data_IF_433390095805
#
_entry.id   IF_433390095805
#
_cell.length_a   1.000
_cell.length_b   1.000
_cell.length_c   1.000
_cell.angle_alpha   90.00
_cell.angle_beta   90.00
_cell.angle_gamma   90.00
#
_symmetry.space_group_name_H-M   'P 1'
#
loop_
_entity.id
_entity.type
_entity.pdbx_description
1 polymer ?
#
# COMPACT_ATOMS: atom_id res chain seq x y z
N UNK A 1 25.47 -16.89 -9.67
CA UNK A 1 26.16 -15.74 -10.87
C UNK A 1 25.54 -14.62 -9.96
N UNK A 2 26.72 -13.26 -9.92
CA UNK A 2 25.70 -12.05 -9.10
C UNK A 2 24.89 -11.09 -9.34
N UNK A 3 24.51 -10.55 -9.17
CA UNK A 3 24.14 -9.18 -9.47
C UNK A 3 24.43 -8.40 -10.10
N UNK A 4 24.04 -7.91 -11.37
CA UNK A 4 24.84 -7.27 -12.38
C UNK A 4 24.41 -6.23 -11.72
N UNK A 5 23.53 -5.42 -11.22
CA UNK A 5 23.23 -4.27 -10.45
C UNK A 5 23.43 -4.10 -9.07
N UNK A 6 23.94 -2.66 -8.28
CA UNK A 6 23.74 -2.56 -7.59
C UNK A 6 23.14 -1.25 -7.19
N UNK A 7 22.44 -1.02 -5.75
CA UNK A 7 21.88 -0.04 -5.68
C UNK A 7 22.76 0.48 -4.55
N UNK A 8 23.32 1.65 -5.01
CA UNK A 8 24.41 1.97 -4.08
C UNK A 8 23.47 3.00 -2.70
N UNK A 9 22.41 3.97 -3.37
CA UNK A 9 21.89 4.56 -2.16
C UNK A 9 20.71 5.49 -2.47
N UNK A 10 19.81 5.21 -1.78
CA UNK A 10 18.03 5.85 -2.01
C UNK A 10 18.10 6.48 -1.37
N UNK A 11 17.92 8.08 -1.10
CA UNK A 11 17.88 9.06 -0.46
C UNK A 11 16.74 9.51 -0.88
N UNK A 12 15.50 9.59 0.32
CA UNK A 12 14.10 10.53 0.30
C UNK A 12 14.06 12.01 0.25
N UNK A 13 14.00 12.58 -0.18
CA UNK A 13 14.25 14.01 -0.56
C UNK A 13 13.12 15.07 0.64
N UNK A 14 12.03 14.64 0.74
CA UNK A 14 10.94 15.09 1.50
C UNK A 14 10.28 14.34 2.43
N UNK A 15 11.01 14.39 3.12
CA UNK A 15 10.87 13.58 4.70
C UNK A 15 10.79 14.37 5.74
N UNK A 16 10.43 14.19 6.97
CA UNK A 16 9.01 14.08 6.75
C UNK A 16 8.20 14.85 5.69
N UNK A 17 7.31 13.97 5.38
CA UNK A 17 5.79 15.03 4.75
C UNK A 17 4.45 15.00 5.32
N UNK A 18 3.53 15.68 4.48
CA UNK A 18 1.94 15.30 4.46
C UNK A 18 1.71 13.87 3.86
N UNK A 19 0.59 13.03 4.35
CA UNK A 19 0.58 12.19 3.33
C UNK A 19 -0.09 12.15 2.05
N UNK A 20 -0.47 13.21 1.49
CA UNK A 20 -0.80 14.02 0.32
C UNK A 20 0.16 14.23 -0.45
N UNK A 21 1.09 14.51 -0.01
CA UNK A 21 2.39 14.62 -0.81
C UNK A 21 3.06 13.69 -1.91
N UNK A 22 3.38 13.90 -3.03
CA UNK A 22 3.81 13.06 -4.14
C UNK A 22 5.78 12.75 -3.14
N UNK A 23 6.07 11.41 -3.49
CA UNK A 23 6.98 10.79 -3.05
C UNK A 23 8.50 11.18 -4.10
N UNK A 24 9.36 11.63 -3.49
CA UNK A 24 10.79 11.87 -4.33
C UNK A 24 11.66 11.39 -3.54
N UNK A 25 12.09 10.25 -4.41
CA UNK A 25 13.65 9.63 -4.56
C UNK A 25 14.77 10.14 -4.78
N UNK A 26 15.83 10.48 -4.62
CA UNK A 26 17.08 9.96 -5.36
C UNK A 26 17.77 9.18 -5.02
N UNK A 27 17.78 7.90 -6.39
CA UNK A 27 18.74 6.99 -6.32
C UNK A 27 19.67 7.07 -7.30
N UNK A 28 20.67 6.37 -6.71
CA UNK A 28 21.99 5.55 -7.08
C UNK A 28 22.20 4.60 -7.50
N UNK A 29 22.58 4.47 -8.44
CA UNK A 29 22.84 2.66 -8.71
C UNK A 29 24.04 2.61 -9.51
N UNK A 30 24.78 1.42 -9.63
CA UNK A 30 25.73 1.09 -9.83
C UNK A 30 25.53 0.00 -10.98
N UNK A 31 25.94 -0.49 -11.95
CA UNK A 31 25.84 -0.94 -13.34
C UNK A 31 27.58 -2.18 -13.64
N UNK A 32 27.74 -2.99 -13.13
CA UNK A 32 28.96 -3.53 -13.52
C UNK A 32 28.86 -3.99 -14.97
N UNK A 33 28.47 -4.07 -15.84
CA UNK A 33 28.34 -4.81 -17.30
C UNK A 33 27.15 -2.95 -18.07
N UNK A 34 27.53 -3.54 -19.43
CA UNK A 34 26.52 -2.78 -20.41
C UNK A 34 25.29 -3.77 -20.19
N UNK A 35 24.06 -3.12 -20.13
CA UNK A 35 22.67 -3.93 -19.84
C UNK A 35 21.72 -3.59 -21.11
N UNK A 36 21.58 -4.36 -21.94
CA UNK A 36 21.00 -4.16 -23.37
C UNK A 36 19.66 -4.08 -22.65
N UNK A 37 18.72 -4.18 -21.87
CA UNK A 37 17.14 -4.20 -21.01
C UNK A 37 17.65 -2.94 -20.25
N UNK A 38 16.06 -2.81 -20.40
CA UNK A 38 15.63 -0.61 -19.35
C UNK A 38 15.54 -2.15 -17.68
N UNK A 39 16.14 -1.64 -16.91
CA UNK A 39 15.76 -1.71 -15.37
C UNK A 39 14.36 -0.74 -15.19
N UNK A 40 13.02 -1.56 -14.83
CA UNK A 40 11.88 -0.79 -14.31
C UNK A 40 12.12 -1.12 -12.94
N UNK A 41 11.80 0.15 -12.41
CA UNK A 41 11.47 0.96 -11.09
C UNK A 41 10.21 1.14 -10.19
N UNK A 42 10.00 0.60 -9.72
CA UNK A 42 8.23 0.64 -9.14
C UNK A 42 8.30 0.81 -7.84
N UNK A 43 7.52 2.14 -7.31
CA UNK A 43 7.00 2.39 -6.10
C UNK A 43 6.18 1.82 -5.82
N UNK A 44 6.12 0.93 -4.60
CA UNK A 44 4.47 0.49 -4.02
C UNK A 44 4.21 0.51 -2.91
N UNK A 45 3.35 1.50 -2.53
CA UNK A 45 2.62 1.64 -0.86
C UNK A 45 2.33 0.44 -0.74
N UNK A 46 2.12 -0.19 0.69
CA UNK A 46 1.45 -0.90 1.14
C UNK A 46 -0.14 -0.61 2.00
N UNK A 47 -0.75 -0.80 1.63
CA UNK A 47 -2.03 -0.52 2.05
C UNK A 47 -2.21 -0.96 3.34
N UNK A 48 -2.64 -2.27 3.35
CA UNK A 48 -2.64 -3.00 4.83
C UNK A 48 -1.74 -3.99 5.21
N UNK A 49 -1.39 -4.26 6.56
CA UNK A 49 -0.81 -5.12 6.78
C UNK A 49 -0.95 -6.87 6.41
N UNK A 50 -2.33 -7.30 6.21
CA UNK A 50 -3.35 -8.00 5.92
C UNK A 50 -3.39 -8.97 4.42
N UNK A 51 -3.55 -7.44 4.22
CA UNK A 51 -3.98 -7.71 2.65
C UNK A 51 -3.41 -7.25 1.48
N UNK A 52 -2.68 -8.11 0.73
CA UNK A 52 -1.83 -7.33 -0.25
C UNK A 52 -3.06 -6.63 -1.82
N UNK A 53 -3.97 -7.24 -1.58
CA UNK A 53 -5.03 -5.88 -2.25
C UNK A 53 -4.97 -4.59 -2.35
N UNK A 54 -4.81 -3.85 -1.04
CA UNK A 54 -4.58 -2.59 -0.67
C UNK A 54 -3.33 -2.16 -1.07
N UNK A 55 -2.23 -3.26 -1.60
CA UNK A 55 -0.87 -2.52 -2.02
C UNK A 55 -1.44 -1.64 -3.52
N UNK A 56 -0.86 -0.37 -3.46
CA UNK A 56 -0.67 0.66 -4.29
C UNK A 56 0.33 0.82 -5.43
N UNK A 57 0.30 0.30 -6.10
CA UNK A 57 1.08 0.52 -7.43
C UNK A 57 1.11 2.57 -7.36
N UNK A 58 2.23 3.15 -7.05
CA UNK A 58 2.66 4.76 -7.20
C UNK A 58 2.83 5.01 -8.13
N UNK A 59 4.23 4.64 -8.79
CA UNK A 59 4.43 4.92 -9.99
C UNK A 59 5.86 4.25 -10.54
N UNK A 60 5.78 3.82 -11.94
CA UNK A 60 6.87 2.89 -12.39
C UNK A 60 7.38 3.74 -13.44
N UNK A 61 9.07 3.31 -13.60
CA UNK A 61 9.93 4.11 -14.46
C UNK A 61 10.75 3.28 -15.07
N UNK A 62 10.98 3.06 -16.20
CA UNK A 62 12.11 2.22 -17.32
C UNK A 62 13.23 3.40 -17.29
N UNK A 63 14.41 2.60 -17.05
CA UNK A 63 15.99 3.78 -17.09
C UNK A 63 16.67 2.34 -17.77
N UNK A 64 16.65 2.70 -19.20
CA UNK A 64 17.82 2.26 -20.45
C UNK A 64 17.77 2.52 -21.47
N UNK A 65 18.33 2.06 -22.55
CA UNK A 65 19.48 1.04 -22.36
C UNK A 65 20.53 1.41 -21.28
N UNK A 66 20.83 0.51 -19.88
CA UNK A 66 21.53 0.91 -19.14
C UNK A 66 23.49 1.18 -18.63
N UNK A 67 24.03 1.79 -19.48
CA UNK A 67 25.69 1.29 -19.99
C UNK A 67 26.40 0.79 -18.21
N UNK A 68 27.46 0.42 -18.59
CA UNK A 68 28.62 -0.02 -17.51
C UNK A 68 28.52 1.69 -16.42
N UNK A 69 28.74 1.62 -15.38
CA UNK A 69 29.31 2.33 -14.26
C UNK A 69 27.80 3.36 -13.32
N UNK A 70 28.16 3.84 -12.59
CA UNK A 70 27.27 4.64 -11.64
C UNK A 70 26.76 5.67 -12.04
N UNK A 71 25.21 5.25 -12.16
CA UNK A 71 24.10 6.25 -12.22
C UNK A 71 23.08 7.17 -11.07
N UNK A 72 22.65 8.27 -10.98
CA UNK A 72 21.80 8.61 -10.38
C UNK A 72 20.94 9.33 -10.96
N UNK A 73 19.80 9.35 -10.49
CA UNK A 73 18.36 9.92 -11.41
C UNK A 73 17.37 10.56 -10.19
N UNK A 74 16.36 11.34 -10.19
CA UNK A 74 14.85 11.69 -9.23
C UNK A 74 14.33 10.75 -9.79
N UNK A 75 13.44 9.51 -8.92
CA UNK A 75 12.21 9.40 -8.90
C UNK A 75 11.17 9.62 -8.22
N UNK A 76 10.19 10.95 -8.79
CA UNK A 76 8.75 11.07 -8.46
C UNK A 76 7.50 10.63 -8.67
N UNK A 77 6.80 9.97 -7.76
CA UNK A 77 5.83 8.87 -7.49
C UNK A 77 4.80 9.73 -6.61
N UNK A 78 3.75 9.80 -7.53
CA UNK A 78 2.47 10.13 -6.85
C UNK A 78 2.12 9.39 -5.59
N UNK A 79 1.78 10.38 -4.56
CA UNK A 79 1.02 9.91 -3.34
C UNK A 79 0.05 8.78 -3.31
N UNK A 80 -0.18 7.85 -2.04
CA UNK A 80 -1.47 6.77 -2.12
C UNK A 80 -2.78 7.18 -1.99
N UNK A 81 -3.45 6.57 -2.50
CA UNK A 81 -4.75 6.93 -2.48
C UNK A 81 -5.27 6.67 -0.91
N UNK A 82 -5.40 7.48 0.06
CA UNK A 82 -6.25 7.12 1.27
C UNK A 82 -7.45 6.30 1.20
N UNK A 83 -8.66 6.83 -0.11
CA UNK A 83 -9.89 5.95 0.01
C UNK A 83 -9.48 4.29 -0.34
N UNK A 84 -8.31 3.34 -1.06
CA UNK A 84 -7.82 2.48 -1.04
C UNK A 84 -7.64 1.62 -0.06
N UNK A 85 -7.37 2.43 1.25
CA UNK A 85 -6.51 1.66 2.22
C UNK A 85 -7.70 1.87 3.34
N UNK A 86 -7.87 1.14 4.30
CA UNK A 86 -8.51 0.90 5.09
C UNK A 86 -8.41 1.67 6.52
N UNK A 87 -9.40 2.28 7.34
CA UNK A 87 -9.08 3.08 7.92
C UNK A 87 -8.52 3.09 9.31
N UNK A 88 -8.16 1.44 9.48
CA UNK A 88 -7.73 0.95 10.72
C UNK A 88 -6.01 1.04 10.55
N UNK A 89 -5.71 0.96 8.96
CA UNK A 89 -4.17 1.28 8.83
C UNK A 89 -3.73 2.51 8.22
N UNK A 90 -4.58 3.40 8.28
CA UNK A 90 -3.96 4.82 7.59
C UNK A 90 -3.14 5.21 8.32
N UNK A 91 -3.38 5.25 9.73
CA UNK A 91 -2.51 5.73 10.85
C UNK A 91 -2.10 4.29 11.84
N UNK A 92 -0.33 4.51 11.41
CA UNK A 92 -0.07 3.82 12.16
C UNK A 92 1.65 3.02 11.24
N UNK A 93 1.74 2.46 11.12
CA UNK A 93 3.35 1.62 10.62
C UNK A 93 3.12 0.95 9.12
N UNK A 94 3.28 1.31 8.22
CA UNK A 94 3.05 0.70 7.31
C UNK A 94 4.23 0.10 6.57
N UNK A 95 4.55 -0.05 5.52
CA UNK A 95 5.58 -0.30 4.45
C UNK A 95 5.69 0.20 3.19
N UNK A 96 7.06 1.02 2.41
CA UNK A 96 7.15 1.52 1.14
C UNK A 96 8.06 0.46 0.49
N UNK A 97 7.56 0.19 -0.37
CA UNK A 97 8.75 -1.18 -1.12
C UNK A 97 8.99 -0.36 -2.58
N UNK A 98 10.06 -0.13 -2.69
CA UNK A 98 10.94 0.22 -4.61
C UNK A 98 11.64 -1.41 -4.33
N UNK A 99 10.52 -1.70 -6.01
CA UNK A 99 11.31 -2.93 -6.33
C UNK A 99 11.89 -2.69 -7.53
N UNK A 100 12.64 -3.01 -7.99
CA UNK A 100 13.68 -3.60 -9.16
C UNK A 100 13.54 -4.50 -10.46
N UNK A 101 13.26 -3.94 -11.17
CA UNK A 101 12.89 -5.42 -11.77
C UNK A 101 13.77 -5.50 -13.59
N UNK A 102 13.88 -6.49 -14.25
CA UNK A 102 15.07 -6.65 -15.42
C UNK A 102 14.25 -7.79 -15.96
N UNK A 103 13.87 -7.51 -17.20
CA UNK A 103 13.34 -8.03 -18.20
C UNK A 103 12.26 -8.91 -17.63
N UNK A 104 11.32 -8.13 -16.91
CA UNK A 104 9.86 -8.61 -16.16
C UNK A 104 10.30 -9.48 -14.81
N UNK A 105 11.49 -9.28 -14.91
CA UNK A 105 11.73 -10.52 -13.44
C UNK A 105 12.36 -9.56 -12.37
N UNK A 106 11.69 -9.35 -11.34
CA UNK A 106 12.10 -8.65 -9.88
C UNK A 106 13.67 -9.52 -9.06
N UNK A 107 14.61 -8.44 -9.03
CA UNK A 107 15.85 -9.24 -8.53
C UNK A 107 16.08 -8.05 -7.55
N UNK A 108 15.41 -7.21 -7.39
CA UNK A 108 15.53 -6.11 -5.53
C UNK A 108 14.42 -5.95 -5.56
N UNK A 109 14.30 -5.70 -4.27
CA UNK A 109 13.14 -5.21 -3.41
C UNK A 109 14.02 -4.49 -2.10
N UNK A 110 13.64 -3.22 -2.00
CA UNK A 110 14.08 -2.18 -1.14
C UNK A 110 12.78 -2.08 -0.06
N UNK A 111 12.89 -2.47 1.16
CA UNK A 111 11.56 -1.72 1.74
C UNK A 111 11.81 -0.88 3.08
N UNK A 112 11.02 0.11 3.34
CA UNK A 112 11.18 1.19 3.92
C UNK A 112 10.27 0.81 5.31
N UNK A 113 10.34 1.27 6.54
CA UNK A 113 8.62 1.31 7.16
C UNK A 113 7.98 2.62 6.93
N UNK A 114 7.09 3.06 6.96
CA UNK A 114 6.44 4.27 7.17
C UNK A 114 5.44 4.95 7.95
N UNK A 115 5.99 5.58 8.96
CA UNK A 115 5.03 6.28 9.92
C UNK A 115 3.95 7.20 9.88
N UNK A 116 2.83 7.06 10.07
CA UNK A 116 1.51 7.57 9.78
C UNK A 116 0.93 8.25 10.92
N UNK A 117 0.89 9.33 11.53
CA UNK A 117 0.66 10.14 12.42
C UNK A 117 0.22 11.59 12.78
N UNK A 118 -0.72 12.04 13.28
CA UNK A 118 -1.27 13.07 13.17
C UNK A 118 0.24 13.98 14.30
N UNK A 119 -0.24 15.05 13.27
CA UNK A 119 1.33 16.18 14.22
C UNK A 119 -0.03 17.13 15.49
N UNK A 120 -1.00 17.36 15.43
CA UNK A 120 -1.84 17.72 16.30
C UNK A 120 -1.85 17.08 17.59
N UNK A 121 -1.35 17.38 18.73
CA UNK A 121 -1.56 16.79 20.10
C UNK A 121 -3.52 16.30 20.44
N UNK A 122 -4.37 17.47 20.42
CA UNK A 122 -5.62 16.94 20.68
C UNK A 122 -6.05 15.67 19.83
N UNK A 123 -5.79 15.34 18.22
CA UNK A 123 -6.09 14.60 17.77
C UNK A 123 -5.16 13.05 17.50
N UNK A 124 -4.19 13.41 18.04
CA UNK A 124 -3.63 12.23 19.08
C UNK A 124 -4.07 11.50 20.35
N UNK A 125 -4.62 12.47 21.36
CA UNK A 125 -5.41 11.93 22.43
C UNK A 125 -6.96 11.93 22.43
N UNK A 126 -7.44 12.30 21.01
CA UNK A 126 -8.81 12.34 20.85
C UNK A 126 -8.82 12.00 19.53
N UNK A 127 -7.89 10.20 19.04
CA UNK A 127 -8.82 10.29 17.32
C UNK A 127 -9.68 10.26 16.95
N UNK A 128 -10.37 10.77 16.04
CA UNK A 128 -11.80 11.39 15.47
C UNK A 128 -11.88 9.65 14.60
N UNK A 129 -12.99 9.10 14.68
CA UNK A 129 -13.62 8.13 14.45
C UNK A 129 -13.28 8.31 12.47
N UNK A 130 -13.03 9.47 12.12
CA UNK A 130 -13.12 8.93 10.72
C UNK A 130 -11.32 9.69 10.04
N UNK A 131 -10.31 9.06 10.11
CA UNK A 131 -9.25 9.97 9.87
C UNK A 131 -9.31 11.07 8.84
N UNK A 132 -9.11 12.33 9.51
CA UNK A 132 -8.77 13.67 8.67
C UNK A 132 -7.31 13.74 8.22
N UNK A 133 -7.22 13.19 6.70
CA UNK A 133 -5.96 13.00 6.13
C UNK A 133 -5.09 14.10 5.38
N UNK A 134 -5.76 15.45 5.76
CA UNK A 134 -5.01 16.54 5.58
C UNK A 134 -4.01 16.94 6.72
N UNK A 135 -4.63 16.52 7.79
CA UNK A 135 -3.67 16.41 9.05
C UNK A 135 -2.70 14.93 8.91
N UNK A 136 -2.72 14.14 8.16
CA UNK A 136 -1.90 13.60 8.52
C UNK A 136 -0.53 13.44 8.16
N UNK A 137 0.73 12.94 9.01
CA UNK A 137 2.16 13.74 8.23
C UNK A 137 2.43 11.72 8.37
N UNK A 138 3.56 11.97 7.11
CA UNK A 138 4.20 10.61 7.10
C UNK A 138 5.82 10.80 7.15
N UNK A 139 6.02 10.13 8.02
CA UNK A 139 7.62 9.84 8.11
C UNK A 139 8.51 8.54 7.70
N UNK A 140 9.20 8.49 6.30
CA UNK A 140 9.33 7.45 6.15
C UNK A 140 10.64 6.68 6.90
N UNK A 141 10.78 5.71 7.71
CA UNK A 141 12.13 5.70 8.41
C UNK A 141 13.60 4.89 7.71
N UNK A 142 14.49 5.97 6.87
CA UNK A 142 15.27 5.64 6.52
C UNK A 142 16.47 5.00 6.74
N UNK A 143 16.58 4.69 8.18
CA UNK A 143 17.68 3.92 9.41
C UNK A 143 17.61 2.61 9.21
N UNK A 144 16.20 1.88 9.00
CA UNK A 144 15.44 0.57 8.64
C UNK A 144 15.01 0.52 7.79
N UNK A 145 15.90 0.31 6.38
CA UNK A 145 16.29 -0.05 5.13
C UNK A 145 16.23 -1.56 5.43
N UNK A 146 15.33 -2.51 4.49
CA UNK A 146 15.03 -3.79 4.21
C UNK A 146 15.31 -4.07 2.89
N UNK A 147 16.70 -5.12 2.75
CA UNK A 147 16.48 -5.47 1.59
C UNK A 147 16.61 -6.99 1.00
N UNK A 148 16.03 -7.13 0.00
CA UNK A 148 15.42 -8.34 -0.25
C UNK A 148 15.90 -8.53 -2.06
N UNK A 149 16.79 -9.33 -2.20
CA UNK A 149 16.88 -9.95 -3.45
C UNK A 149 16.86 -11.44 -4.26
N UNK A 150 16.31 -11.47 -5.01
CA UNK A 150 15.93 -12.58 -6.04
C UNK A 150 17.13 -13.32 -7.33
N UNK A 151 17.62 -14.26 -7.08
CA UNK A 151 18.62 -14.22 -8.26
C UNK A 151 17.65 -14.44 -9.46
N UNK A 152 17.85 -13.98 -10.55
CA UNK A 152 17.30 -13.41 -11.87
C UNK A 152 17.98 -14.32 -13.11
N UNK A 153 17.84 -14.39 -14.37
CA UNK A 153 18.30 -14.82 -15.63
C UNK A 153 18.29 -13.19 -16.15
N UNK A 154 20.03 -13.12 -16.59
CA UNK A 154 20.31 -11.68 -17.07
C UNK A 154 20.56 -12.49 -18.09
N UNK A 155 20.63 -12.93 -19.04
CA UNK A 155 21.05 -13.30 -20.12
C UNK A 155 19.79 -14.24 -20.74
N UNK A 156 19.27 -13.95 -22.10
CA UNK A 156 18.26 -14.51 -22.71
C UNK A 156 18.62 -16.19 -22.88
N UNK A 157 20.02 -16.16 -22.96
CA UNK A 157 20.81 -17.86 -23.27
C UNK A 157 21.50 -18.53 -21.87
N UNK A 158 21.00 -18.00 -20.85
CA UNK A 158 21.34 -19.08 -20.00
C UNK A 158 20.53 -20.32 -19.62
N UNK A 159 21.22 -21.36 -19.78
CA UNK A 159 20.21 -22.21 -19.95
C UNK A 159 20.24 -22.77 -18.41
N UNK A 160 18.84 -23.30 -17.88
CA UNK A 160 18.94 -23.54 -16.82
C UNK A 160 19.67 -24.60 -16.26
N UNK A 161 20.52 -24.20 -15.07
CA UNK A 161 20.91 -25.18 -14.55
C UNK A 161 20.32 -25.73 -13.20
N UNK A 162 19.45 -26.92 -13.64
CA UNK A 162 18.57 -27.69 -12.40
C UNK A 162 20.28 -28.03 -11.13
N UNK A 163 19.62 -27.52 -10.25
CA UNK A 163 20.82 -28.38 -9.66
C UNK A 163 20.35 -30.01 -9.38
N UNK A 164 21.57 -31.10 -10.13
CA UNK A 164 21.18 -32.28 -9.83
C UNK A 164 20.14 -32.44 -8.96
N UNK A 165 19.05 -33.38 -9.45
CA UNK A 165 18.28 -34.36 -9.06
C UNK A 165 19.56 -35.59 -8.46
N UNK A 166 19.35 -35.24 -6.82
CA UNK A 166 19.53 -36.11 -5.97
C UNK A 166 18.79 -37.63 -6.21
N UNK A 167 18.82 -38.12 -7.09
CA UNK A 167 18.45 -39.76 -7.37
C UNK A 167 18.51 -40.47 -5.97
N UNK A 168 17.59 -40.38 -5.28
CA UNK A 168 17.22 -41.10 -3.98
C UNK A 168 17.47 -42.36 -4.31
N UNK A 169 18.27 -43.21 -3.71
CA UNK A 169 18.75 -45.03 -4.30
C UNK A 169 17.30 -45.92 -3.63
N UNK A 170 16.00 -45.20 -3.13
CA UNK A 170 15.52 -46.18 -2.55
C UNK A 170 13.78 -46.23 -2.56
N UNK A 171 14.02 -46.54 -4.24
CA UNK A 171 12.40 -47.19 -4.75
C UNK A 171 12.57 -48.45 -4.96
N UNK A 172 13.05 -49.30 -4.79
CA UNK A 172 13.17 -50.77 -5.40
C UNK A 172 12.75 -51.59 -4.24
N UNK A 173 11.36 -51.53 -3.82
CA UNK A 173 10.41 -52.59 -3.23
C UNK A 173 9.23 -52.56 -3.40
N UNK A 174 9.23 -52.67 -4.29
CA UNK A 174 7.00 -52.73 -4.61
C UNK A 174 7.18 -54.55 -4.33
N UNK A 175 6.09 -54.67 -3.39
CA UNK A 175 5.66 -56.21 -3.73
C UNK A 175 4.53 -56.03 -4.38
N UNK A 176 4.90 -57.29 -5.37
CA UNK A 176 3.60 -57.72 -6.31
C UNK A 176 2.80 -58.81 -5.40
N UNK A 177 1.85 -58.29 -5.14
CA UNK A 177 0.61 -58.87 -4.97
C UNK A 177 -0.01 -59.45 -6.32
N UNK A 178 -0.67 -60.72 -6.41
CA UNK A 178 -2.12 -61.27 -7.67
C UNK A 178 -1.16 -62.30 -8.23
N UNK A 179 -1.64 -63.47 -8.16
CA UNK A 179 -2.43 -64.07 -8.25
C UNK A 179 -2.28 -65.79 -8.32
N UNK A 180 -3.08 -66.32 -7.66
CA UNK A 180 -4.06 -68.19 -8.22
C UNK A 180 -4.34 -68.53 -6.99
N UNK A 181 -5.47 -68.62 -6.92
CA UNK A 181 -6.47 -70.06 -7.21
C UNK A 181 -6.55 -71.18 -6.09
N UNK A 182 -7.33 -71.24 -5.15
CA UNK A 182 -7.58 -72.77 -4.07
C UNK A 182 -8.88 -72.46 -3.55
N UNK A 183 -10.26 -72.43 -3.71
CA UNK A 183 -11.38 -73.44 -3.25
C UNK A 183 -11.99 -73.57 -2.39
N UNK A 184 -12.90 -73.90 -2.16
CA UNK A 184 -13.66 -74.71 -0.72
C UNK A 184 -14.58 -74.22 0.11
N UNK A 185 -15.94 -73.48 0.21
CA UNK A 185 -17.10 -73.90 1.08
C UNK A 185 -17.19 -73.18 2.56
N UNK A 186 -18.10 -72.60 2.73
CA UNK A 186 -19.41 -73.12 3.64
C UNK A 186 -20.08 -72.09 4.49
N UNK A 187 -21.21 -72.26 4.14
CA UNK A 187 -22.57 -71.80 4.70
C UNK A 187 -22.22 -71.03 5.89
N UNK A 188 -23.12 -70.48 6.08
CA UNK A 188 -24.97 -69.76 6.49
C UNK A 188 -25.01 -68.71 7.13
N UNK A 189 -26.15 -67.85 6.41
CA UNK A 189 -27.70 -66.99 6.93
C UNK A 189 -27.86 -65.67 7.31
N UNK A 190 -28.78 -64.78 6.24
CA UNK A 190 -29.58 -64.32 6.51
C UNK A 190 -29.42 -62.80 6.67
N UNK A 191 -29.46 -62.24 5.66
CA UNK A 191 -31.30 -61.78 5.00
C UNK A 191 -31.59 -60.44 6.56
N UNK A 192 -31.73 -59.29 6.59
CA UNK A 192 -32.25 -58.26 5.71
C UNK A 192 -32.78 -57.18 6.09
N UNK A 193 -33.31 -55.64 5.53
CA UNK A 193 -33.86 -54.65 5.26
C UNK A 193 -34.23 -54.34 6.41
N UNK A 194 -34.87 -52.87 6.81
CA UNK A 194 -35.09 -51.67 6.07
C UNK A 194 -35.85 -51.05 7.63
N UNK A 195 -35.69 -49.93 7.45
CA UNK A 195 -36.61 -48.27 7.40
C UNK A 195 -37.63 -48.38 8.08
N UNK A 196 -37.86 -47.45 9.32
CA UNK A 196 -38.86 -46.19 9.13
C UNK A 196 -39.50 -45.49 10.31
N UNK A 197 -39.56 -44.52 10.48
CA UNK A 197 -40.75 -43.62 10.97
C UNK A 197 -41.18 -43.22 12.11
N UNK A 198 -41.23 -42.35 13.42
CA UNK A 198 -41.69 -40.73 12.83
C UNK A 198 -42.94 -40.72 13.34
N UNK A 199 -42.69 -39.99 14.32
CA UNK A 199 -44.13 -38.75 14.46
C UNK A 199 -44.07 -37.46 15.81
N UNK A 200 -44.73 -36.30 15.10
CA UNK A 200 -44.83 -35.48 16.18
C UNK A 200 -45.92 -35.52 17.52
N UNK A 201 -46.16 -34.74 18.74
CA UNK A 201 -46.67 -33.48 18.51
C UNK A 201 -46.60 -32.76 19.69
N UNK A 202 -47.24 -31.83 20.20
CA UNK A 202 -48.20 -30.44 20.98
C UNK A 202 -47.94 -30.47 22.43
N UNK A 203 -48.12 -28.82 22.73
CA UNK A 203 -48.56 -28.20 24.26
C UNK A 203 -47.58 -26.87 24.21
N UNK A 204 -48.14 -25.82 23.80
CA UNK A 204 -48.70 -24.71 24.78
C UNK A 204 -48.15 -24.78 26.24
N UNK A 205 -48.05 -23.24 27.07
CA UNK A 205 -48.72 -22.30 26.94
C UNK A 205 -47.93 -20.96 27.89
N UNK A 206 -47.25 -19.92 27.11
CA UNK A 206 -47.26 -18.78 28.36
C UNK A 206 -46.60 -18.11 29.16
N UNK A 207 -45.52 -16.94 28.76
CA UNK A 207 -46.14 -15.76 28.77
C UNK A 207 -45.77 -15.00 30.30
N UNK A 208 -44.42 -13.98 30.40
CA UNK A 208 -44.72 -12.77 30.98
C UNK A 208 -43.43 -12.03 30.50
N UNK A 209 -43.04 -10.90 30.14
CA UNK A 209 -43.27 -9.69 30.01
C UNK A 209 -43.30 -9.03 31.40
N UNK A 210 -42.20 -8.32 32.02
CA UNK A 210 -42.08 -7.01 32.68
C UNK A 210 -41.34 -6.38 32.43
N UNK A 211 -41.95 -4.96 31.65
CA UNK A 211 -41.82 -3.54 32.33
C UNK A 211 -41.97 -3.02 33.21
N UNK A 212 -41.67 -2.15 33.28
CA UNK A 212 -41.72 -0.53 34.71
C UNK A 212 -40.43 -0.12 34.79
N UNK A 213 -40.11 1.13 34.54
CA UNK A 213 -40.50 2.19 34.24
C UNK A 213 -40.59 2.49 35.49
N UNK A 214 -40.68 4.54 35.32
CA UNK A 214 -40.72 5.32 36.60
C UNK A 214 -39.18 5.62 38.00
N UNK A 215 -38.51 6.61 37.08
CA UNK A 215 -38.72 7.94 38.01
C UNK A 215 -38.59 8.95 37.01
N UNK A 216 -39.23 10.10 36.91
CA UNK A 216 -39.18 11.24 36.64
C UNK A 216 -38.52 12.47 37.69
N UNK A 217 -37.87 13.05 37.45
CA UNK A 217 -37.59 14.71 38.12
C UNK A 217 -37.72 15.63 37.36
N UNK A 218 -38.34 16.63 36.56
CA UNK A 218 -38.40 18.18 35.99
C UNK A 218 -36.86 18.94 36.71
N UNK A 219 -36.49 19.30 35.07
CA UNK A 219 -36.32 20.89 35.64
C UNK A 219 -36.76 21.80 34.22
N UNK A 220 -37.71 22.40 34.13
CA UNK A 220 -38.19 23.49 33.69
C UNK A 220 -37.28 24.83 33.42
N UNK A 221 -36.64 25.19 32.08
CA UNK A 221 -36.39 26.92 31.88
C UNK A 221 -36.36 27.16 30.87
N UNK A 222 -37.53 27.39 29.64
CA UNK A 222 -37.48 28.65 28.86
C UNK A 222 -36.97 29.88 29.27
N UNK A 223 -36.25 30.80 28.68
CA UNK A 223 -36.43 32.64 28.42
C UNK A 223 -35.68 32.76 27.12
N UNK A 224 -36.55 33.35 26.80
CA UNK A 224 -36.01 34.30 25.32
C UNK A 224 -34.99 35.43 25.80
N UNK A 225 -34.88 36.13 24.38
CA UNK A 225 -34.69 37.33 24.15
C UNK A 225 -33.70 38.24 24.46
N UNK A 226 -33.60 38.83 23.11
CA UNK A 226 -32.74 40.24 23.16
C UNK A 226 -31.20 40.23 23.18
N UNK A 227 -30.54 41.36 22.87
CA UNK A 227 -30.80 42.51 22.48
C UNK A 227 -29.80 42.80 21.14
N UNK A 228 -30.13 43.91 20.78
CA UNK A 228 -29.38 44.93 19.64
C UNK A 228 -28.27 45.87 20.36
N UNK A 229 -27.35 46.32 19.86
CA UNK A 229 -26.28 47.30 19.92
C UNK A 229 -25.50 47.02 18.57
N UNK A 230 -25.99 48.05 17.67
CA UNK A 230 -25.46 49.67 17.00
C UNK A 230 -24.54 49.51 17.59
N UNK A 231 -23.03 50.11 16.99
CA UNK A 231 -22.96 52.06 16.76
C UNK A 231 -21.91 52.06 15.85
N UNK A 232 -22.49 52.94 14.69
CA UNK A 232 -21.37 53.87 13.97
C UNK A 232 -20.28 53.57 13.66
N UNK A 233 -19.68 53.39 11.92
CA UNK A 233 -19.49 54.37 11.59
C UNK A 233 -18.13 55.52 11.77
N UNK A 234 -17.08 55.81 10.88
CA UNK A 234 -16.79 56.62 10.31
C UNK A 234 -15.92 56.21 9.06
N UNK A 235 -16.05 56.74 8.13
CA UNK A 235 -16.01 58.00 7.15
C UNK A 235 -14.78 58.24 6.54
N UNK A 236 -14.54 58.55 5.58
CA UNK A 236 -13.73 59.21 4.62
C UNK A 236 -12.72 58.67 3.45
N UNK A 237 -13.38 58.40 2.07
CA UNK A 237 -13.40 59.96 1.04
C UNK A 237 -11.87 60.16 0.91
N UNK A 238 -11.78 60.15 -0.49
CA UNK A 238 -11.08 60.95 -1.48
C UNK A 238 -9.71 60.42 -1.78
N UNK A 239 -9.63 60.59 -3.27
CA UNK A 239 -7.89 60.67 -3.44
C UNK A 239 -8.05 60.64 -5.02
N UNK A 240 -8.59 60.84 -5.94
CA UNK A 240 -7.96 60.99 -6.98
C UNK A 240 -6.74 61.13 -7.27
N UNK A 241 -6.03 61.01 -8.60
CA UNK A 241 -5.24 61.45 -9.41
C UNK A 241 -4.68 60.80 -10.81
N UNK A 242 -4.72 60.97 -11.96
CA UNK A 242 -4.88 60.55 -12.99
C UNK A 242 -3.52 61.30 -13.74
N UNK A 243 -2.48 60.72 -14.01
CA UNK A 243 -1.47 60.73 -15.22
C UNK A 243 -0.51 59.35 -15.52
N UNK A 244 -0.12 59.60 -16.89
CA UNK A 244 -0.19 59.90 -18.21
C UNK A 244 0.65 58.93 -19.00
N UNK A 245 0.18 58.54 -20.32
CA UNK A 245 1.35 58.00 -21.13
C UNK A 245 2.21 59.15 -21.74
N UNK A 246 3.40 58.30 -21.88
CA UNK A 246 4.36 58.29 -22.82
C UNK A 246 5.66 57.65 -23.14
N UNK A 247 4.91 56.64 -24.33
CA UNK A 247 5.42 56.71 -25.69
C UNK A 247 7.54 56.59 -26.17
N UNK A 248 7.35 55.50 -26.52
CA UNK A 248 8.22 55.01 -27.47
C UNK A 248 9.78 55.22 -27.31
N UNK A 249 10.58 53.33 -28.42
CA UNK A 249 11.71 53.34 -28.09
C UNK A 249 12.64 53.91 -29.21
N UNK A 250 14.04 53.61 -29.03
CA UNK A 250 15.11 54.21 -29.84
C UNK A 250 16.18 52.99 -30.13
N UNK A 251 16.07 52.94 -31.68
CA UNK A 251 16.53 52.18 -32.32
C UNK A 251 18.00 52.24 -32.58
N UNK A 252 19.14 51.31 -33.34
CA UNK A 252 20.19 51.70 -34.07
C UNK A 252 21.82 51.77 -33.28
N UNK A 253 22.54 51.20 -33.74
CA UNK A 253 22.92 50.90 -35.42
C UNK A 253 23.92 49.45 -35.01
N UNK A 254 24.49 48.84 -36.00
CA UNK A 254 25.22 48.41 -36.90
C UNK A 254 26.66 47.97 -36.05
N UNK A 255 27.47 47.05 -36.95
CA UNK A 255 28.14 46.28 -37.97
C UNK A 255 28.79 45.36 -37.91
N UNK A 256 28.67 44.66 -38.91
CA UNK A 256 29.69 43.97 -40.12
C UNK A 256 30.98 43.54 -39.48
N UNK A 257 31.82 42.07 -39.51
CA UNK A 257 31.78 41.75 -40.63
C UNK A 257 31.99 40.34 -40.67
#
# INVERSE_FOLDING_TARGET
>A
MGSRVNVCSVNILNNPSLFTDDFKLEITFEAYENLPHDLEWELVYVGSSTEKKHDQRLDSVEVGPTPEGRHKFVFEAVAADPSKIPSEDLIGVTALLLKVKYNAQEFLNLGWYVKVEYKDPELIENPPSTPVINKLSRTVLIDDLRVTTYPIKWDENQVEEYPPEVENPDEDLIPEEDEEEGDVSREEKEEGEKEKVGDQKDGEEDIDIEASDEEMEEDDGDNEGGDKTETDANKLENGEDASAASANPLSDSTNVN
#
